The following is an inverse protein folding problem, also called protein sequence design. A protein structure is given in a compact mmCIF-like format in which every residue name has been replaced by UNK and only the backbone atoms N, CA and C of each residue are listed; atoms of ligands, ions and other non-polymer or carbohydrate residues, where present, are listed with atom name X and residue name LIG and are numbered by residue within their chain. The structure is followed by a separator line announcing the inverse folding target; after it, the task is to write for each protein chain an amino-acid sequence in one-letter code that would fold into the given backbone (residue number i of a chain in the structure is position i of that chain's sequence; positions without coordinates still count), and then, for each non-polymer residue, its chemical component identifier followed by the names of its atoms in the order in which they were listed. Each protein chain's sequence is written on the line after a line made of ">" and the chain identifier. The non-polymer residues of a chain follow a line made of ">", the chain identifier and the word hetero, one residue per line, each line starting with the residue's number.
data_IF_098717614936
#
_entry.id   IF_098717614936
#
_cell.length_a   1.000
_cell.length_b   1.000
_cell.length_c   1.000
_cell.angle_alpha   90.00
_cell.angle_beta   90.00
_cell.angle_gamma   90.00
#
_symmetry.space_group_name_H-M   'P 1'
#
loop_
_entity.id
_entity.type
_entity.pdbx_description
1 polymer ?
2 non-polymer ?
3 water ?
#
# COMPACT_ATOMS: atom_id res chain seq x y z
N UNK A 2 8.07 -8.26 -20.95
CA UNK A 2 7.62 -8.77 -19.61
C UNK A 2 6.34 -8.04 -19.18
N UNK A 3 6.41 -6.71 -19.21
CA UNK A 3 5.34 -5.82 -18.74
C UNK A 3 4.91 -4.92 -19.90
N UNK A 4 3.59 -4.68 -20.05
CA UNK A 4 3.16 -3.85 -21.17
C UNK A 4 3.30 -2.38 -20.79
N UNK A 5 4.38 -1.74 -21.27
CA UNK A 5 4.64 -0.35 -20.96
C UNK A 5 5.22 0.39 -22.18
N UNK A 6 4.55 1.49 -22.55
CA UNK A 6 5.06 2.38 -23.61
C UNK A 6 6.24 3.17 -23.06
N UNK A 7 7.25 3.39 -23.90
CA UNK A 7 8.50 4.02 -23.46
C UNK A 7 8.43 5.55 -23.42
N UNK A 8 8.67 6.13 -22.24
CA UNK A 8 8.60 7.57 -22.06
C UNK A 8 9.99 8.12 -21.91
N UNK A 9 10.11 9.41 -22.21
CA UNK A 9 11.17 10.20 -21.61
C UNK A 9 10.73 10.37 -20.18
N UNK A 10 11.70 10.33 -19.26
CA UNK A 10 11.40 10.27 -17.83
C UNK A 10 10.75 11.57 -17.33
N UNK A 11 11.15 12.69 -17.91
CA UNK A 11 10.61 14.00 -17.51
C UNK A 11 9.29 14.43 -18.19
N UNK A 12 8.76 13.57 -19.06
CA UNK A 12 7.44 13.74 -19.64
C UNK A 12 6.45 13.12 -18.67
N UNK A 13 5.89 13.94 -17.79
CA UNK A 13 5.10 13.42 -16.69
C UNK A 13 3.71 12.91 -17.11
N UNK A 14 3.16 13.48 -18.19
CA UNK A 14 1.92 13.01 -18.79
C UNK A 14 2.07 11.57 -19.25
N UNK A 15 3.17 11.32 -19.95
CA UNK A 15 3.53 9.99 -20.45
C UNK A 15 3.78 8.97 -19.32
N UNK A 16 4.63 9.36 -18.36
CA UNK A 16 4.96 8.51 -17.21
C UNK A 16 3.71 8.17 -16.42
N UNK A 17 2.78 9.11 -16.30
CA UNK A 17 1.58 8.86 -15.53
C UNK A 17 0.72 7.81 -16.23
N UNK A 18 0.72 7.85 -17.56
CA UNK A 18 0.04 6.87 -18.43
C UNK A 18 0.73 5.50 -18.45
N UNK A 19 2.06 5.49 -18.51
CA UNK A 19 2.84 4.23 -18.52
C UNK A 19 2.63 3.46 -17.23
N UNK A 20 2.77 4.15 -16.09
CA UNK A 20 2.48 3.58 -14.78
C UNK A 20 1.07 3.03 -14.71
N UNK A 21 0.12 3.75 -15.29
CA UNK A 21 -1.27 3.33 -15.30
C UNK A 21 -1.50 2.05 -16.11
N UNK A 22 -0.79 1.88 -17.23
CA UNK A 22 -0.90 0.66 -18.07
C UNK A 22 -0.14 -0.55 -17.54
N UNK A 23 1.05 -0.30 -17.03
CA UNK A 23 1.84 -1.30 -16.34
C UNK A 23 1.16 -1.86 -15.08
N UNK A 24 0.66 -0.96 -14.23
CA UNK A 24 0.25 -1.31 -12.86
C UNK A 24 -0.57 -2.61 -12.75
N UNK A 25 -1.66 -2.75 -13.50
CA UNK A 25 -2.50 -3.96 -13.33
C UNK A 25 -1.83 -5.28 -13.66
N UNK A 26 -1.04 -5.33 -14.73
CA UNK A 26 -0.27 -6.52 -15.06
C UNK A 26 0.70 -6.78 -13.91
N UNK A 27 1.30 -5.71 -13.42
CA UNK A 27 2.37 -5.83 -12.43
C UNK A 27 1.88 -6.38 -11.10
N UNK A 28 0.75 -5.84 -10.63
CA UNK A 28 0.17 -6.20 -9.35
C UNK A 28 -0.48 -7.59 -9.40
N UNK A 29 -0.79 -8.08 -10.60
CA UNK A 29 -1.22 -9.50 -10.80
C UNK A 29 -0.11 -10.48 -10.43
N UNK A 30 1.11 -10.01 -10.52
CA UNK A 30 2.24 -10.82 -10.12
C UNK A 30 2.92 -11.35 -11.35
N UNK A 31 4.20 -11.62 -11.18
CA UNK A 31 5.02 -12.16 -12.26
C UNK A 31 5.85 -13.28 -11.65
N UNK A 32 5.21 -14.45 -11.48
CA UNK A 32 5.78 -15.60 -10.80
C UNK A 32 7.23 -15.91 -11.23
N UNK A 33 7.44 -16.07 -12.53
CA UNK A 33 8.73 -16.49 -13.06
C UNK A 33 9.82 -15.48 -12.78
N UNK A 34 9.42 -14.24 -12.56
CA UNK A 34 10.37 -13.17 -12.35
C UNK A 34 10.61 -12.89 -10.88
N UNK A 35 9.91 -13.63 -10.03
CA UNK A 35 10.01 -13.48 -8.58
C UNK A 35 9.26 -12.25 -8.06
N UNK A 36 8.10 -11.99 -8.64
CA UNK A 36 7.29 -10.84 -8.28
C UNK A 36 6.01 -11.42 -7.70
N UNK A 37 5.75 -11.14 -6.43
CA UNK A 37 4.53 -11.59 -5.77
C UNK A 37 3.29 -10.87 -6.31
N UNK A 38 2.16 -11.54 -6.16
CA UNK A 38 0.85 -10.95 -6.38
C UNK A 38 0.68 -9.82 -5.36
N UNK A 39 0.22 -8.67 -5.83
CA UNK A 39 0.01 -7.51 -4.99
C UNK A 39 -1.45 -7.04 -5.03
N UNK A 40 -2.31 -7.84 -5.64
CA UNK A 40 -3.75 -7.67 -5.50
C UNK A 40 -4.41 -9.00 -5.91
N UNK A 41 -4.82 -9.84 -4.94
CA UNK A 41 -4.73 -9.54 -3.49
C UNK A 41 -3.31 -9.68 -2.94
N UNK A 42 -2.89 -8.69 -2.15
CA UNK A 42 -1.57 -8.67 -1.49
C UNK A 42 -1.58 -9.35 -0.10
N UNK A 43 -0.75 -10.39 0.06
CA UNK A 43 -0.51 -10.98 1.37
C UNK A 43 0.41 -10.09 2.20
N UNK A 44 -0.14 -9.52 3.25
CA UNK A 44 0.64 -8.78 4.20
C UNK A 44 1.25 -9.77 5.21
N UNK A 45 2.49 -9.53 5.59
CA UNK A 45 3.12 -10.34 6.63
C UNK A 45 2.54 -10.02 8.01
N UNK A 46 2.68 -10.96 8.94
CA UNK A 46 2.11 -10.78 10.25
C UNK A 46 2.72 -9.55 10.86
N UNK A 47 1.90 -8.75 11.53
CA UNK A 47 2.44 -7.62 12.27
C UNK A 47 1.59 -7.28 13.48
N UNK A 48 2.17 -6.45 14.32
CA UNK A 48 1.52 -5.97 15.51
C UNK A 48 1.87 -4.53 15.66
N UNK A 49 1.04 -3.82 16.41
CA UNK A 49 1.40 -2.50 16.82
C UNK A 49 0.76 -2.20 18.15
N UNK A 50 1.41 -1.29 18.86
CA UNK A 50 0.96 -0.85 20.16
C UNK A 50 1.02 0.67 20.11
N UNK A 51 -0.12 1.31 19.90
CA UNK A 51 -0.18 2.77 19.71
C UNK A 51 -1.42 3.39 20.33
N UNK A 52 -1.20 4.50 21.05
CA UNK A 52 -2.24 5.28 21.70
C UNK A 52 -3.21 4.41 22.52
N UNK A 53 -2.67 3.38 23.19
CA UNK A 53 -3.46 2.49 24.06
C UNK A 53 -4.04 1.25 23.39
N UNK A 54 -3.80 1.07 22.10
CA UNK A 54 -4.37 -0.09 21.43
C UNK A 54 -3.27 -1.06 21.03
N UNK A 55 -3.36 -2.26 21.59
CA UNK A 55 -2.53 -3.35 21.17
C UNK A 55 -3.28 -4.09 20.08
N UNK A 56 -2.72 -4.04 18.87
CA UNK A 56 -3.34 -4.66 17.70
C UNK A 56 -2.39 -5.69 17.07
N UNK A 57 -2.94 -6.81 16.60
CA UNK A 57 -2.21 -7.67 15.67
C UNK A 57 -3.08 -8.01 14.48
N UNK A 58 -2.43 -8.30 13.35
CA UNK A 58 -3.10 -8.82 12.18
C UNK A 58 -2.31 -10.00 11.58
N UNK A 59 -3.02 -11.10 11.36
CA UNK A 59 -2.45 -12.32 10.77
C UNK A 59 -3.31 -12.72 9.56
N UNK A 60 -2.66 -13.39 8.60
CA UNK A 60 -3.28 -13.72 7.31
C UNK A 60 -3.77 -12.43 6.63
N UNK A 61 -3.02 -11.36 6.81
CA UNK A 61 -3.41 -10.06 6.31
C UNK A 61 -3.52 -10.04 4.79
N UNK A 62 -4.52 -9.30 4.31
CA UNK A 62 -4.79 -9.11 2.89
C UNK A 62 -5.05 -7.63 2.62
N UNK A 63 -4.50 -7.15 1.50
CA UNK A 63 -4.87 -5.86 0.96
C UNK A 63 -5.36 -6.08 -0.47
N UNK A 64 -6.61 -5.67 -0.69
CA UNK A 64 -7.29 -5.80 -1.96
C UNK A 64 -7.45 -4.35 -2.50
N UNK A 65 -7.44 -4.18 -3.81
CA UNK A 65 -7.76 -2.89 -4.44
C UNK A 65 -6.67 -2.26 -5.30
N UNK A 66 -5.42 -2.61 -5.06
CA UNK A 66 -4.30 -1.99 -5.77
C UNK A 66 -4.33 -2.12 -7.31
N UNK A 67 -5.00 -3.17 -7.81
CA UNK A 67 -5.14 -3.38 -9.27
C UNK A 67 -6.00 -2.29 -9.93
N UNK A 68 -6.88 -1.63 -9.16
CA UNK A 68 -7.73 -0.53 -9.63
C UNK A 68 -7.30 0.89 -9.27
N UNK A 69 -6.09 1.08 -8.74
CA UNK A 69 -5.51 2.42 -8.50
C UNK A 69 -5.48 3.32 -9.74
N UNK A 70 -5.87 4.56 -9.54
CA UNK A 70 -5.72 5.56 -10.58
C UNK A 70 -4.48 6.40 -10.27
N UNK A 71 -3.49 6.41 -11.18
CA UNK A 71 -2.28 7.23 -11.01
C UNK A 71 -2.59 8.67 -11.37
N UNK A 72 -2.49 9.56 -10.39
CA UNK A 72 -2.73 11.00 -10.58
C UNK A 72 -1.60 11.79 -11.22
N UNK A 73 -0.36 11.41 -10.95
CA UNK A 73 0.82 12.09 -11.48
C UNK A 73 2.10 11.33 -11.13
N UNK A 74 3.06 11.33 -12.05
CA UNK A 74 4.39 10.78 -11.83
C UNK A 74 5.43 11.82 -12.22
N UNK A 75 6.14 12.34 -11.23
CA UNK A 75 7.07 13.44 -11.42
C UNK A 75 8.49 12.95 -11.20
N UNK A 76 9.25 12.86 -12.27
CA UNK A 76 10.58 12.33 -12.20
C UNK A 76 11.62 13.47 -12.23
N UNK A 77 12.40 13.60 -11.16
CA UNK A 77 13.45 14.63 -11.07
C UNK A 77 14.82 13.99 -11.30
N UNK A 78 15.30 14.01 -12.55
CA UNK A 78 16.60 13.40 -12.89
C UNK A 78 17.80 14.04 -12.17
N UNK A 79 17.65 15.30 -11.75
CA UNK A 79 18.67 15.94 -10.93
C UNK A 79 18.78 15.21 -9.59
N UNK A 80 17.79 15.37 -8.71
CA UNK A 80 17.83 14.71 -7.41
C UNK A 80 17.76 13.18 -7.45
N UNK A 81 17.39 12.60 -8.60
CA UNK A 81 17.18 11.16 -8.72
C UNK A 81 16.09 10.66 -7.75
N UNK A 82 14.98 11.39 -7.72
CA UNK A 82 13.76 10.99 -7.02
C UNK A 82 12.62 10.84 -8.02
N UNK A 83 11.65 10.01 -7.66
CA UNK A 83 10.39 9.89 -8.37
C UNK A 83 9.27 10.19 -7.37
N UNK A 84 8.37 11.12 -7.68
CA UNK A 84 7.15 11.32 -6.90
C UNK A 84 5.95 10.69 -7.62
N UNK A 85 5.23 9.78 -6.95
CA UNK A 85 4.02 9.16 -7.51
C UNK A 85 2.80 9.38 -6.62
N UNK A 86 1.85 10.16 -7.12
CA UNK A 86 0.56 10.35 -6.49
C UNK A 86 -0.48 9.47 -7.16
N UNK A 87 -1.26 8.80 -6.33
CA UNK A 87 -2.32 7.97 -6.83
C UNK A 87 -3.38 7.79 -5.74
N UNK A 88 -4.52 7.23 -6.14
CA UNK A 88 -5.60 6.90 -5.22
C UNK A 88 -6.27 5.59 -5.58
N UNK A 89 -6.96 5.04 -4.60
CA UNK A 89 -7.70 3.80 -4.77
C UNK A 89 -8.70 3.62 -3.64
N UNK A 90 -9.55 2.63 -3.83
CA UNK A 90 -10.33 2.07 -2.76
C UNK A 90 -9.71 0.71 -2.39
N UNK A 91 -9.52 0.48 -1.09
CA UNK A 91 -8.87 -0.73 -0.63
C UNK A 91 -9.67 -1.40 0.49
N UNK A 92 -9.57 -2.73 0.54
CA UNK A 92 -10.08 -3.54 1.64
C UNK A 92 -8.89 -4.23 2.32
N UNK A 93 -8.73 -4.01 3.63
CA UNK A 93 -7.78 -4.76 4.46
C UNK A 93 -8.54 -5.81 5.30
N UNK A 94 -8.10 -7.06 5.21
CA UNK A 94 -8.75 -8.19 5.85
C UNK A 94 -7.75 -9.00 6.68
N UNK A 95 -8.29 -9.94 7.44
CA UNK A 95 -7.49 -10.89 8.19
C UNK A 95 -7.93 -11.17 9.60
N UNK A 96 -7.12 -11.99 10.28
CA UNK A 96 -7.40 -12.39 11.64
C UNK A 96 -6.76 -11.37 12.56
N UNK A 97 -7.57 -10.51 13.17
CA UNK A 97 -7.07 -9.41 14.00
C UNK A 97 -7.20 -9.78 15.44
N UNK A 98 -6.35 -9.21 16.28
CA UNK A 98 -6.62 -9.15 17.74
C UNK A 98 -6.50 -7.73 18.25
N UNK A 99 -7.29 -7.40 19.26
CA UNK A 99 -7.33 -6.05 19.83
C UNK A 99 -7.49 -6.17 21.33
N UNK A 100 -6.69 -5.43 22.08
CA UNK A 100 -6.84 -5.28 23.52
C UNK A 100 -6.47 -3.86 23.87
N UNK A 101 -6.69 -3.47 25.12
CA UNK A 101 -6.40 -2.13 25.59
C UNK A 101 -7.61 -1.23 25.39
N UNK A 102 -7.44 -0.16 24.61
CA UNK A 102 -8.57 0.71 24.27
C UNK A 102 -8.43 1.35 22.87
N UNK A 103 -9.55 1.70 22.26
CA UNK A 103 -9.53 2.67 21.16
C UNK A 103 -10.12 3.97 21.67
N UNK A 104 -9.23 4.96 21.83
CA UNK A 104 -9.60 6.29 22.24
C UNK A 104 -10.27 6.20 23.61
N UNK A 105 -11.54 6.61 23.73
CA UNK A 105 -12.20 6.69 25.03
C UNK A 105 -12.95 5.38 25.43
N UNK A 106 -12.84 4.33 24.61
CA UNK A 106 -13.53 3.06 24.85
C UNK A 106 -12.55 1.89 25.01
N UNK A 107 -12.66 1.09 26.10
CA UNK A 107 -11.89 -0.16 26.18
C UNK A 107 -12.33 -1.13 25.08
N UNK A 108 -11.40 -1.99 24.67
CA UNK A 108 -11.66 -2.97 23.64
C UNK A 108 -11.04 -4.30 23.98
N UNK A 109 -11.72 -5.37 23.60
CA UNK A 109 -11.12 -6.69 23.43
C UNK A 109 -11.68 -7.30 22.13
N UNK A 110 -10.85 -8.04 21.40
CA UNK A 110 -11.31 -8.65 20.15
C UNK A 110 -10.39 -9.72 19.67
N UNK A 111 -10.97 -10.77 19.10
CA UNK A 111 -10.19 -11.83 18.46
C UNK A 111 -11.07 -12.48 17.42
N UNK A 112 -10.85 -12.07 16.18
CA UNK A 112 -11.73 -12.46 15.11
C UNK A 112 -11.25 -12.01 13.76
N UNK A 113 -12.20 -11.66 12.90
CA UNK A 113 -11.92 -11.27 11.55
C UNK A 113 -12.16 -9.78 11.34
N UNK A 114 -11.35 -9.20 10.48
CA UNK A 114 -11.41 -7.81 10.13
C UNK A 114 -11.77 -7.64 8.66
N UNK A 115 -12.57 -6.61 8.40
CA UNK A 115 -12.81 -6.10 7.05
C UNK A 115 -12.84 -4.57 7.08
N UNK A 116 -11.70 -3.92 6.79
CA UNK A 116 -11.63 -2.45 6.70
C UNK A 116 -11.81 -2.03 5.26
N UNK A 117 -12.83 -1.22 4.97
CA UNK A 117 -13.07 -0.73 3.62
C UNK A 117 -12.73 0.73 3.58
N UNK A 118 -11.72 1.07 2.76
CA UNK A 118 -11.19 2.43 2.69
C UNK A 118 -11.51 3.02 1.33
N UNK A 119 -12.22 4.14 1.34
CA UNK A 119 -12.73 4.74 0.13
C UNK A 119 -11.95 6.03 -0.17
N UNK A 120 -11.44 6.11 -1.39
CA UNK A 120 -10.67 7.22 -1.92
C UNK A 120 -9.50 7.57 -1.02
N UNK A 121 -8.65 6.57 -0.81
CA UNK A 121 -7.40 6.81 -0.13
C UNK A 121 -6.44 7.38 -1.16
N UNK A 122 -5.80 8.48 -0.82
CA UNK A 122 -4.78 9.07 -1.66
C UNK A 122 -3.42 8.81 -1.05
N UNK A 123 -2.50 8.35 -1.88
CA UNK A 123 -1.16 8.00 -1.44
C UNK A 123 -0.16 8.91 -2.14
N UNK A 124 0.86 9.35 -1.39
CA UNK A 124 1.93 10.17 -1.93
C UNK A 124 3.23 9.46 -1.69
N UNK A 125 3.76 8.85 -2.75
CA UNK A 125 4.97 8.06 -2.68
C UNK A 125 6.15 8.87 -3.21
N UNK A 126 7.29 8.82 -2.52
CA UNK A 126 8.54 9.37 -3.03
C UNK A 126 9.62 8.29 -2.96
N UNK A 127 10.23 7.95 -4.09
CA UNK A 127 11.28 6.94 -4.15
C UNK A 127 12.63 7.60 -4.52
N UNK A 128 13.72 7.20 -3.86
CA UNK A 128 15.05 7.60 -4.29
C UNK A 128 15.71 6.45 -5.05
N UNK A 129 16.43 6.78 -6.10
CA UNK A 129 16.97 5.77 -6.98
C UNK A 129 18.36 6.15 -7.47
N UNK A 130 19.10 5.14 -7.89
CA UNK A 130 20.34 5.33 -8.58
C UNK A 130 20.22 4.59 -9.91
N UNK A 131 20.80 5.16 -10.96
CA UNK A 131 21.00 4.45 -12.22
C UNK A 131 22.24 3.55 -12.07
N UNK A 132 22.11 2.25 -12.32
CA UNK A 132 23.26 1.36 -12.15
C UNK A 132 23.46 0.37 -13.31
N UNK A 133 24.65 0.44 -13.91
CA UNK A 133 25.09 -0.51 -14.92
C UNK A 133 25.48 -1.82 -14.22
N UNK A 134 25.04 -2.95 -14.78
CA UNK A 134 25.31 -4.27 -14.16
C UNK A 134 26.59 -4.93 -14.72
N UNK A 135 26.88 -6.16 -14.26
CA UNK A 135 28.14 -6.87 -14.55
C UNK A 135 28.38 -7.09 -16.04
N UNK A 136 27.29 -7.16 -16.82
CA UNK A 136 27.39 -7.37 -18.26
C UNK A 136 27.05 -6.09 -19.04
N UNK A 137 26.90 -4.97 -18.32
CA UNK A 137 26.85 -3.64 -18.95
C UNK A 137 25.48 -3.03 -19.24
N UNK A 138 24.44 -3.62 -18.66
CA UNK A 138 23.07 -3.20 -18.88
C UNK A 138 22.60 -2.22 -17.78
N UNK A 139 22.23 -1.02 -18.21
CA UNK A 139 21.76 0.02 -17.29
C UNK A 139 20.39 -0.32 -16.65
N UNK A 140 20.30 -0.24 -15.32
CA UNK A 140 19.04 -0.45 -14.59
C UNK A 140 18.70 0.74 -13.67
N UNK A 141 17.40 1.01 -13.51
CA UNK A 141 16.95 1.89 -12.43
C UNK A 141 16.89 1.09 -11.12
N UNK A 142 17.69 1.48 -10.14
CA UNK A 142 17.76 0.78 -8.86
C UNK A 142 17.14 1.62 -7.75
N UNK A 143 16.03 1.16 -7.22
CA UNK A 143 15.32 1.86 -6.13
C UNK A 143 16.10 1.73 -4.84
N UNK A 144 16.14 2.80 -4.04
CA UNK A 144 16.97 2.80 -2.82
C UNK A 144 16.15 2.99 -1.56
N UNK A 145 15.24 3.97 -1.54
CA UNK A 145 14.46 4.27 -0.34
C UNK A 145 13.15 4.84 -0.80
N UNK A 146 12.18 4.90 0.12
CA UNK A 146 10.92 5.54 -0.15
C UNK A 146 10.38 6.18 1.07
N UNK A 147 9.48 7.15 0.88
CA UNK A 147 8.57 7.60 1.92
C UNK A 147 7.19 7.49 1.32
N UNK A 148 6.20 7.26 2.17
CA UNK A 148 4.84 7.16 1.71
C UNK A 148 3.98 7.86 2.75
N UNK A 149 3.09 8.74 2.31
CA UNK A 149 2.09 9.35 3.18
C UNK A 149 0.78 8.93 2.59
N UNK A 150 -0.29 9.07 3.38
CA UNK A 150 -1.61 8.64 2.96
C UNK A 150 -2.62 9.60 3.49
N UNK A 151 -3.77 9.64 2.84
CA UNK A 151 -4.88 10.46 3.25
C UNK A 151 -6.14 9.77 2.78
N UNK A 152 -6.94 9.27 3.72
CA UNK A 152 -8.23 8.65 3.39
C UNK A 152 -9.22 9.79 3.36
N UNK A 153 -9.64 10.15 2.17
CA UNK A 153 -10.47 11.34 1.96
C UNK A 153 -11.96 11.12 2.16
N UNK A 154 -12.49 9.99 1.68
CA UNK A 154 -13.93 9.88 1.58
C UNK A 154 -14.51 9.19 2.79
N UNK A 155 -14.00 8.01 3.13
CA UNK A 155 -14.61 7.21 4.19
C UNK A 155 -13.80 5.97 4.52
N UNK A 156 -14.01 5.43 5.72
CA UNK A 156 -13.40 4.18 6.17
C UNK A 156 -14.42 3.44 7.02
N UNK A 157 -14.61 2.16 6.72
CA UNK A 157 -15.61 1.32 7.39
C UNK A 157 -14.97 0.16 8.10
N UNK A 158 -15.41 -0.08 9.34
CA UNK A 158 -14.79 -1.06 10.22
C UNK A 158 -15.73 -2.25 10.46
N UNK A 159 -15.24 -3.43 10.08
CA UNK A 159 -15.94 -4.65 10.34
C UNK A 159 -15.04 -5.51 11.17
N UNK A 160 -15.40 -5.74 12.42
CA UNK A 160 -14.60 -6.50 13.35
C UNK A 160 -15.48 -7.53 14.00
N UNK A 161 -15.16 -8.81 13.81
CA UNK A 161 -15.98 -9.88 14.41
C UNK A 161 -15.43 -10.32 15.77
N UNK A 162 -16.33 -10.84 16.59
CA UNK A 162 -15.99 -11.31 17.93
C UNK A 162 -15.28 -10.28 18.78
N UNK A 163 -15.75 -9.04 18.71
CA UNK A 163 -15.41 -8.07 19.72
C UNK A 163 -16.12 -8.49 21.02
N UNK A 164 -15.47 -8.22 22.16
CA UNK A 164 -16.11 -8.33 23.45
C UNK A 164 -16.67 -9.71 23.70
N UNK A 165 -15.89 -10.71 23.29
CA UNK A 165 -16.23 -12.10 23.45
C UNK A 165 -17.69 -12.40 23.11
N UNK A 166 -18.18 -11.80 22.02
CA UNK A 166 -19.53 -12.08 21.55
C UNK A 166 -20.65 -11.15 21.99
N UNK A 167 -20.38 -10.25 22.93
CA UNK A 167 -21.43 -9.32 23.45
C UNK A 167 -21.86 -8.31 22.41
N UNK A 168 -23.03 -8.54 21.85
CA UNK A 168 -23.61 -7.68 20.84
C UNK A 168 -23.68 -6.22 21.20
N UNK A 169 -24.17 -5.92 22.39
CA UNK A 169 -24.35 -4.55 22.89
C UNK A 169 -23.06 -3.78 22.74
N UNK A 170 -22.00 -4.34 23.32
CA UNK A 170 -20.67 -3.71 23.34
C UNK A 170 -20.03 -3.62 21.96
N UNK A 171 -20.23 -4.67 21.16
CA UNK A 171 -19.71 -4.73 19.79
C UNK A 171 -20.39 -3.69 18.93
N UNK A 172 -21.71 -3.66 18.99
CA UNK A 172 -22.48 -2.62 18.31
C UNK A 172 -22.01 -1.20 18.66
N UNK A 173 -21.98 -0.86 19.96
CA UNK A 173 -21.45 0.43 20.40
C UNK A 173 -20.05 0.74 19.81
N UNK A 174 -19.17 -0.25 19.78
CA UNK A 174 -17.77 -0.04 19.31
C UNK A 174 -17.73 0.23 17.82
N UNK A 175 -18.48 -0.58 17.08
CA UNK A 175 -18.47 -0.51 15.64
C UNK A 175 -19.08 0.81 15.19
N UNK A 176 -20.21 1.18 15.76
CA UNK A 176 -20.76 2.54 15.55
C UNK A 176 -19.70 3.60 15.84
N UNK A 177 -18.98 3.43 16.95
CA UNK A 177 -17.96 4.38 17.39
C UNK A 177 -16.85 4.54 16.39
N UNK A 178 -16.33 3.44 15.86
CA UNK A 178 -15.27 3.48 14.87
C UNK A 178 -15.70 4.16 13.56
N UNK A 179 -16.88 3.81 13.07
CA UNK A 179 -17.37 4.42 11.84
C UNK A 179 -17.65 5.93 12.01
N UNK A 180 -18.18 6.36 13.16
CA UNK A 180 -18.41 7.79 13.36
C UNK A 180 -17.09 8.57 13.39
N UNK A 181 -16.09 8.05 14.09
CA UNK A 181 -14.78 8.70 14.15
C UNK A 181 -13.75 8.06 13.21
N UNK A 182 -14.15 7.70 11.98
CA UNK A 182 -13.27 6.95 11.05
C UNK A 182 -12.01 7.68 10.67
N UNK A 183 -12.13 8.98 10.47
CA UNK A 183 -10.99 9.78 10.05
C UNK A 183 -9.91 9.77 11.15
N UNK A 184 -10.32 10.09 12.37
CA UNK A 184 -9.40 10.11 13.51
C UNK A 184 -8.69 8.77 13.65
N UNK A 185 -9.45 7.69 13.51
CA UNK A 185 -8.92 6.34 13.65
C UNK A 185 -7.97 6.03 12.48
N UNK A 186 -8.30 6.49 11.26
CA UNK A 186 -7.36 6.33 10.12
C UNK A 186 -6.03 7.02 10.39
N UNK A 187 -6.07 8.20 10.98
CA UNK A 187 -4.86 8.96 11.32
C UNK A 187 -4.08 8.40 12.52
N UNK A 188 -4.76 7.75 13.47
CA UNK A 188 -4.11 7.17 14.66
C UNK A 188 -3.36 5.88 14.35
N UNK A 189 -3.94 5.06 13.48
CA UNK A 189 -3.47 3.69 13.27
C UNK A 189 -3.19 3.31 11.81
N UNK A 190 -3.25 4.26 10.89
CA UNK A 190 -3.11 3.89 9.48
C UNK A 190 -1.69 3.58 9.07
N UNK A 191 -0.74 4.22 9.74
CA UNK A 191 0.67 4.15 9.35
C UNK A 191 1.26 2.73 9.37
N UNK A 192 1.12 1.99 10.48
CA UNK A 192 1.64 0.63 10.50
C UNK A 192 1.01 -0.29 9.44
N UNK A 193 -0.26 -0.03 9.10
CA UNK A 193 -0.95 -0.82 8.08
C UNK A 193 -0.35 -0.55 6.71
N UNK A 194 -0.30 0.73 6.36
CA UNK A 194 0.33 1.16 5.12
C UNK A 194 1.74 0.65 4.97
N UNK A 195 2.49 0.67 6.08
CA UNK A 195 3.87 0.22 6.07
C UNK A 195 3.98 -1.26 5.86
N UNK A 196 3.04 -2.02 6.40
CA UNK A 196 2.98 -3.45 6.11
C UNK A 196 2.85 -3.69 4.60
N UNK A 197 1.98 -2.96 3.91
CA UNK A 197 1.83 -3.07 2.45
C UNK A 197 3.01 -2.44 1.70
N UNK A 198 3.36 -1.22 2.06
CA UNK A 198 4.41 -0.49 1.33
C UNK A 198 5.74 -1.23 1.28
N UNK A 199 6.23 -1.80 2.38
CA UNK A 199 7.52 -2.50 2.33
C UNK A 199 7.49 -3.70 1.36
N UNK A 200 6.38 -4.43 1.33
CA UNK A 200 6.25 -5.60 0.43
C UNK A 200 6.13 -5.15 -1.05
N UNK A 201 5.31 -4.14 -1.30
CA UNK A 201 5.17 -3.59 -2.65
C UNK A 201 6.51 -3.02 -3.13
N UNK A 202 7.22 -2.32 -2.26
CA UNK A 202 8.49 -1.69 -2.62
C UNK A 202 9.55 -2.72 -2.96
N UNK A 203 9.63 -3.78 -2.16
CA UNK A 203 10.56 -4.88 -2.40
C UNK A 203 10.43 -5.40 -3.83
N UNK A 204 9.20 -5.63 -4.27
CA UNK A 204 8.93 -6.23 -5.58
C UNK A 204 9.12 -5.33 -6.78
N UNK A 205 8.83 -4.05 -6.60
CA UNK A 205 9.15 -3.07 -7.66
C UNK A 205 10.68 -2.96 -7.81
N UNK A 206 11.38 -2.80 -6.68
CA UNK A 206 12.83 -2.73 -6.69
C UNK A 206 13.44 -3.96 -7.33
N UNK A 207 12.89 -5.14 -7.01
CA UNK A 207 13.39 -6.44 -7.56
C UNK A 207 13.20 -6.42 -9.06
N UNK A 208 11.98 -6.04 -9.50
CA UNK A 208 11.62 -6.02 -10.92
C UNK A 208 12.45 -5.05 -11.75
N UNK A 209 12.50 -3.80 -11.32
CA UNK A 209 13.26 -2.77 -12.04
C UNK A 209 14.74 -3.11 -12.08
N UNK A 210 15.27 -3.70 -11.00
CA UNK A 210 16.68 -4.13 -10.92
C UNK A 210 17.08 -5.14 -12.01
N UNK A 211 16.10 -5.88 -12.53
CA UNK A 211 16.38 -6.99 -13.45
C UNK A 211 15.97 -6.74 -14.90
N UNK A 212 15.05 -5.80 -15.09
CA UNK A 212 14.61 -5.36 -16.42
C UNK A 212 15.43 -4.15 -16.85
N UNK A 213 16.08 -4.22 -18.04
CA UNK A 213 16.88 -3.09 -18.55
C UNK A 213 16.03 -1.84 -18.65
N UNK A 214 16.60 -0.67 -18.37
CA UNK A 214 15.81 0.56 -18.41
C UNK A 214 15.36 0.85 -19.84
N UNK A 215 16.22 0.54 -20.82
CA UNK A 215 15.90 0.72 -22.25
C UNK A 215 14.65 -0.06 -22.72
N UNK A 216 14.24 -1.06 -21.94
CA UNK A 216 13.04 -1.86 -22.19
C UNK A 216 11.77 -1.13 -21.76
N UNK A 217 11.91 -0.13 -20.88
CA UNK A 217 10.76 0.61 -20.32
C UNK A 217 10.99 2.13 -20.19
N UNK A 218 11.95 2.69 -20.91
CA UNK A 218 12.12 4.14 -20.98
C UNK A 218 13.05 4.56 -22.12
N UNK A 219 13.07 5.86 -22.42
CA UNK A 219 13.89 6.39 -23.52
C UNK A 219 15.18 6.91 -22.92
N UNK A 220 16.06 5.96 -22.58
CA UNK A 220 17.39 6.22 -22.02
C UNK A 220 18.31 5.04 -22.41
X LIG B 1 -9.29 -3.05 14.76
X LIG B 1 -9.27 -1.94 15.84
X LIG B 1 -10.45 -2.13 16.81
X LIG B 1 -9.23 -0.52 15.26
X LIG B 1 -8.78 -0.53 13.79
X LIG B 1 -7.28 -0.68 13.72
X LIG B 1 -6.74 -0.43 12.33
X LIG B 1 -6.15 -1.64 11.61
X LIG B 1 -6.80 0.84 11.75
X LIG B 1 -6.33 1.21 10.48
X LIG B 1 -7.28 2.14 9.72
X LIG B 1 -6.71 2.73 8.39
X LIG B 1 -7.19 3.96 7.98
X LIG B 1 -5.77 2.08 7.60
X LIG B 1 -5.24 2.61 6.41
X LIG B 1 -4.54 1.56 5.53
X LIG B 1 -3.76 2.17 4.36
X LIG B 1 -3.36 3.64 4.45
X LIG B 1 -3.42 1.39 3.24
X LIG B 1 -2.72 1.77 2.08
X LIG B 1 -1.71 0.72 1.56
X LIG B 1 -1.17 1.06 0.14
X LIG B 1 -2.18 1.15 -1.00
X LIG B 1 0.20 1.31 -0.09
X LIG B 1 0.83 1.62 -1.31
X LIG B 1 2.35 1.34 -1.28
X LIG B 1 3.14 1.73 -2.56
X LIG B 1 4.59 1.18 -2.57
X LIG B 1 2.42 1.25 -3.82
X LIG B 1 3.12 1.67 -5.10
X LIG B 1 2.33 1.15 -6.31
X LIG B 1 2.94 1.63 -7.62
X LIG B 1 2.98 3.11 -7.97
X LIG B 1 3.46 0.66 -8.47
X LIG B 1 4.05 0.85 -9.72
X LIG B 1 3.86 -0.42 -10.57
X LIG B 1 4.25 -0.21 -12.04
X LIG B 1 3.90 1.20 -12.51
X LIG B 1 5.75 -0.55 -12.25
X LIG B 1 6.66 0.67 -12.06
X LIG B 1 7.22 1.28 -13.37
X LIG B 1 6.68 0.99 -14.64
X LIG B 1 5.61 0.13 -14.79
X LIG B 1 7.21 1.56 -15.79
X LIG B 1 6.71 1.28 -16.87
X LIG B 1 8.29 2.43 -15.73
X LIG B 1 8.79 2.99 -16.87
X LIG B 1 7.96 4.11 -17.24
X LIG B 1 8.85 2.75 -14.49
X LIG B 1 9.91 3.60 -14.44
X LIG B 1 11.06 3.07 -15.12
X LIG B 1 8.31 2.17 -13.34
X LIG B 1 8.81 2.46 -12.25
#
# INVERSE_FOLDING_TARGET
>A
GVLPVEKCNLEDSACMTSAFQQALPTFVAGLPDHGVEVMDVLDLDDFAFDLSGLQFTLKEGKLKGLKGAVIDNVKWDLKKKNIEVDFHLDATVKGHYTAGGRILILPITGDGQMKLKLKNIHIHLVVSYEMEKDAEGVDHVIFKKYTVTFDVKDNAQFGLTNLFNGNKELSDTMLTFLNQNWKQVSEEFGKPVMEAAAKKIFKNIKHFLAKVPIAEIANV
>B hetero
1 UQ8 C45 C44 C46 C43 C42 C41 C39 C40 C38 C37 C36 C34 C35 C33 C32 C31 C29 C30 C28 C27 C26 C24 C25 C23 C22 C21 C19 C20 C18 C17 C16 C14 C15 C13 C12 C11 C9 C10 C8 C7 C6 C1 C1M C2 O2 C3 O3 C3M C4 O4 C4M C5 O5
#
